data_IF_726489510651
#
_entry.id   IF_726489510651
#
_cell.length_a   1.000
_cell.length_b   1.000
_cell.length_c   1.000
_cell.angle_alpha   90.00
_cell.angle_beta   90.00
_cell.angle_gamma   90.00
#
_symmetry.space_group_name_H-M   'P 1'
#
loop_
_entity.id
_entity.type
_entity.pdbx_description
1 polymer ?
#
# COMPACT_ATOMS: atom_id res chain seq x y z
N UNK A 1 24.87 -9.49 17.83
CA UNK A 1 24.19 -9.16 16.56
C UNK A 1 23.09 -8.99 16.40
N UNK A 2 22.87 -8.33 15.87
CA UNK A 2 21.20 -6.93 15.81
C UNK A 2 20.59 -8.15 14.70
N UNK A 3 19.26 -8.23 15.61
CA UNK A 3 18.39 -9.08 14.99
C UNK A 3 17.71 -8.22 13.89
N UNK A 4 17.61 -8.70 12.67
CA UNK A 4 17.35 -8.17 11.37
C UNK A 4 15.56 -8.36 11.84
N UNK A 5 14.85 -7.05 11.96
CA UNK A 5 13.57 -7.38 12.01
C UNK A 5 13.02 -7.52 10.16
N UNK A 6 12.79 -8.39 9.93
CA UNK A 6 12.06 -8.49 8.44
C UNK A 6 10.95 -7.89 8.23
N UNK A 7 10.80 -6.27 8.52
CA UNK A 7 8.99 -5.41 8.88
C UNK A 7 8.68 -5.86 7.36
N UNK A 8 7.20 -6.12 7.35
CA UNK A 8 5.91 -6.17 6.54
C UNK A 8 6.69 -4.75 5.20
N UNK A 9 6.63 -5.45 4.36
CA UNK A 9 6.35 -4.12 2.91
C UNK A 9 5.28 -3.01 3.58
N UNK A 10 5.84 -1.69 3.86
CA UNK A 10 4.56 -0.82 4.02
C UNK A 10 3.63 -0.58 3.49
N UNK A 11 3.35 -1.23 2.18
CA UNK A 11 2.10 -1.21 1.36
C UNK A 11 1.35 -2.26 1.95
N UNK A 12 1.94 -3.37 2.29
CA UNK A 12 1.13 -4.27 3.31
C UNK A 12 0.07 -3.75 4.11
N UNK A 13 0.49 -3.18 4.70
CA UNK A 13 -0.34 -1.98 6.07
C UNK A 13 -1.08 -1.76 5.76
N UNK A 14 -0.94 -0.75 4.59
CA UNK A 14 -1.93 0.16 4.03
C UNK A 14 -3.42 -0.44 3.33
N UNK A 15 -2.77 -2.06 2.75
CA UNK A 15 -3.78 -3.20 2.72
C UNK A 15 -4.82 -3.65 3.95
N UNK A 16 -3.86 -3.88 4.70
CA UNK A 16 -4.70 -4.43 5.97
C UNK A 16 -5.44 -3.24 7.18
N UNK A 17 -4.78 -2.42 7.01
CA UNK A 17 -5.24 -1.58 8.15
C UNK A 17 -6.53 -0.33 7.40
N UNK A 18 -5.89 -0.25 6.17
CA UNK A 18 -6.94 0.73 5.58
C UNK A 18 -7.71 0.20 4.60
N UNK A 19 -7.60 -0.93 3.48
CA UNK A 19 -8.14 -1.13 2.43
C UNK A 19 -8.99 -2.52 2.77
N UNK A 20 -8.79 -3.31 3.59
CA UNK A 20 -9.82 -4.19 3.93
C UNK A 20 -10.35 -4.18 5.30
N UNK A 21 -10.57 -3.25 6.19
CA UNK A 21 -11.01 -3.36 7.22
C UNK A 21 -12.43 -2.25 6.73
N UNK A 22 -12.39 -1.45 5.79
CA UNK A 22 -13.19 -0.37 5.26
C UNK A 22 -13.82 -0.82 3.93
N UNK A 23 -13.47 -2.33 3.54
CA UNK A 23 -14.46 -3.07 2.13
C UNK A 23 -13.99 -2.33 1.15
N UNK A 24 -12.99 -1.30 1.24
CA UNK A 24 -12.73 -0.95 0.00
C UNK A 24 -12.15 -1.53 -1.02
N UNK A 25 -12.44 -1.66 -2.50
CA UNK A 25 -11.64 -2.11 -3.62
C UNK A 25 -10.33 -1.47 -3.75
N UNK A 26 -9.28 -1.99 -4.43
CA UNK A 26 -8.07 -1.30 -4.86
C UNK A 26 -8.46 -0.18 -5.65
N UNK A 27 -9.13 -0.60 -6.57
CA UNK A 27 -9.95 0.18 -7.48
C UNK A 27 -10.47 1.72 -6.76
N UNK A 28 -11.06 1.75 -6.16
CA UNK A 28 -11.88 2.52 -5.31
C UNK A 28 -11.08 3.50 -4.31
N UNK A 29 -9.76 2.65 -3.60
CA UNK A 29 -8.97 3.28 -2.75
C UNK A 29 -7.88 3.99 -3.77
N UNK A 30 -7.52 3.78 -5.38
CA UNK A 30 -6.64 3.95 -5.88
C UNK A 30 -7.35 5.60 -6.54
N UNK A 31 -8.82 5.74 -6.54
CA UNK A 31 -9.16 6.43 -7.27
C UNK A 31 -9.86 7.47 -6.02
N UNK A 32 -9.90 7.64 -4.37
CA UNK A 32 -9.70 8.27 -3.37
C UNK A 32 -8.93 9.06 -3.55
N UNK A 33 -7.65 8.17 -3.44
CA UNK A 33 -5.96 8.42 -3.19
C UNK A 33 -5.84 9.62 -4.42
N UNK A 34 -6.08 9.33 -5.62
CA UNK A 34 -6.06 10.37 -6.85
C UNK A 34 -4.49 9.59 -7.55
N UNK A 35 -4.37 8.06 -7.11
CA UNK A 35 -3.62 7.22 -7.67
C UNK A 35 -4.12 6.43 -8.72
N UNK A 36 -3.15 6.09 -9.66
CA UNK A 36 -3.82 5.18 -10.84
C UNK A 36 -3.53 3.39 -10.18
N UNK A 37 -4.65 2.74 -10.56
CA UNK A 37 -4.79 1.28 -10.00
C UNK A 37 -3.72 0.60 -9.74
N UNK A 38 -2.69 0.94 -11.27
CA UNK A 38 -1.80 -0.17 -10.67
C UNK A 38 -0.50 0.35 -9.75
N UNK A 39 -0.43 1.68 -9.84
CA UNK A 39 0.64 1.99 -8.90
C UNK A 39 0.19 1.59 -7.22
N UNK A 40 -1.23 1.78 -6.93
CA UNK A 40 -1.79 1.25 -5.35
C UNK A 40 -1.38 0.04 -5.62
N UNK A 41 -2.15 -1.05 -6.73
CA UNK A 41 -1.74 -2.72 -6.48
C UNK A 41 -0.07 -3.12 -6.34
N UNK A 42 0.64 -2.65 -6.94
CA UNK A 42 2.00 -2.54 -6.80
C UNK A 42 2.64 -2.30 -5.98
N UNK A 43 2.01 -1.40 -4.99
CA UNK A 43 2.61 -1.04 -3.60
C UNK A 43 2.25 -1.82 -2.17
N UNK A 44 0.68 -2.15 -2.06
CA UNK A 44 0.33 -2.86 -1.80
C UNK A 44 0.20 -4.77 -2.03
N UNK A 45 0.84 -4.75 -2.77
CA UNK A 45 1.61 -5.87 -3.17
C UNK A 45 3.00 -6.07 -2.71
N UNK A 46 3.76 -5.31 -2.12
CA UNK A 46 4.93 -4.80 -1.95
C UNK A 46 6.39 -5.72 -3.56
N UNK A 47 5.32 -5.17 -4.73
CA UNK A 47 6.40 -4.90 -5.92
C UNK A 47 6.67 -3.57 -5.92
N UNK A 48 6.34 -2.51 -5.81
CA UNK A 48 6.87 -1.02 -5.34
C UNK A 48 6.87 -0.35 -4.38
N UNK A 49 8.23 0.58 -3.79
CA UNK A 49 8.10 1.06 -3.09
C UNK A 49 7.17 2.11 -2.97
N UNK A 50 6.94 3.13 -1.90
CA UNK A 50 6.08 4.24 -1.36
C UNK A 50 6.89 5.06 -2.23
N UNK A 51 6.28 5.87 -3.31
CA UNK A 51 6.91 7.01 -3.80
C UNK A 51 6.65 8.55 -3.35
N UNK A 52 6.74 9.82 -3.60
CA UNK A 52 6.56 10.65 -2.63
C UNK A 52 4.94 11.14 -3.48
N UNK A 53 4.86 10.60 -4.39
CA UNK A 53 3.34 11.09 -5.13
C UNK A 53 2.20 9.98 -4.98
N UNK A 54 3.07 8.96 -4.30
CA UNK A 54 2.15 8.23 -2.96
C UNK A 54 1.72 8.23 -2.08
N UNK A 55 2.40 9.67 -1.21
CA UNK A 55 2.73 9.92 0.24
C UNK A 55 2.01 10.93 0.13
N UNK A 56 2.05 11.68 -0.55
CA UNK A 56 1.01 12.84 -0.38
C UNK A 56 -0.28 13.05 -0.59
#
# INVERSE_FOLDING_TARGET
MMRMKNPPHPGRIVRQECIEPLGLTITHAARALGVTRQALNNVVNGKAGVSPEIAI
#
